data_IF_079953819728
#
_entry.id   IF_079953819728
#
_cell.length_a   1.000
_cell.length_b   1.000
_cell.length_c   1.000
_cell.angle_alpha   90.00
_cell.angle_beta   90.00
_cell.angle_gamma   90.00
#
_symmetry.space_group_name_H-M   'P 1'
#
loop_
_entity.id
_entity.type
_entity.pdbx_description
1 polymer ?
#
# COMPACT_ATOMS: atom_id res chain seq x y z
N UNK A 1 -26.36 -12.05 -5.26
CA UNK A 1 -26.91 -10.54 -5.66
C UNK A 1 -26.84 -9.52 -4.18
N UNK A 2 -26.36 -8.26 -4.59
CA UNK A 2 -26.28 -7.43 -3.76
C UNK A 2 -27.49 -7.39 -2.59
N UNK A 3 -26.93 -7.15 -1.28
CA UNK A 3 -27.87 -7.08 -0.38
C UNK A 3 -29.46 -6.14 -0.60
N UNK A 4 -30.07 -6.67 -0.73
CA UNK A 4 -30.95 -5.42 -0.50
C UNK A 4 -31.50 -5.48 -1.84
N UNK A 5 -31.33 -5.47 -2.51
CA UNK A 5 -31.67 -5.27 -4.49
C UNK A 5 -30.76 -4.33 -4.83
N UNK A 6 -30.13 -3.26 -3.95
CA UNK A 6 -29.32 -1.83 -3.95
C UNK A 6 -28.37 -2.32 -4.93
N UNK A 7 -28.04 -1.49 -6.01
CA UNK A 7 -26.47 -1.59 -6.44
C UNK A 7 -25.58 -1.70 -5.24
N UNK A 8 -24.33 -2.01 -6.11
CA UNK A 8 -23.14 -2.04 -5.05
C UNK A 8 -22.58 -0.85 -4.59
N UNK A 9 -22.74 0.68 -5.16
CA UNK A 9 -22.12 1.26 -5.05
C UNK A 9 -23.02 1.83 -3.87
N UNK A 10 -24.38 1.43 -3.35
CA UNK A 10 -25.43 2.13 -2.24
C UNK A 10 -25.08 0.44 -1.03
N UNK A 11 -25.09 -0.34 -1.38
CA UNK A 11 -24.68 -1.11 -0.29
C UNK A 11 -22.99 -0.91 0.72
N UNK A 12 -23.04 -1.61 1.34
CA UNK A 12 -21.90 -1.74 2.32
C UNK A 12 -20.52 -1.88 1.68
N UNK A 13 -20.61 -2.49 0.38
CA UNK A 13 -19.93 -3.00 -0.33
C UNK A 13 -18.08 -1.90 -0.66
N UNK A 14 -17.18 -2.21 -0.15
CA UNK A 14 -15.75 -1.92 -0.26
C UNK A 14 -14.87 -1.55 -1.48
N UNK A 15 -15.53 -2.05 -3.03
CA UNK A 15 -15.25 -2.48 -4.29
C UNK A 15 -13.76 -2.92 -3.95
N UNK A 16 -13.24 -4.68 -3.01
CA UNK A 16 -12.32 -4.72 -3.08
C UNK A 16 -12.24 -6.26 -4.49
N UNK A 17 -13.40 -6.26 -5.04
CA UNK A 17 -13.39 -7.25 -6.26
C UNK A 17 -13.03 -8.85 -5.84
N UNK A 18 -13.28 -8.57 -4.62
CA UNK A 18 -13.46 -10.23 -3.90
C UNK A 18 -14.08 -11.95 -4.87
N UNK A 19 -15.41 -10.67 -5.21
CA UNK A 19 -16.66 -11.87 -5.62
C UNK A 19 -16.35 -12.14 -7.13
N UNK A 20 -15.62 -11.85 -7.96
CA UNK A 20 -14.95 -11.89 -9.03
C UNK A 20 -14.15 -13.41 -8.79
N UNK A 21 -13.52 -12.74 -7.79
CA UNK A 21 -11.95 -13.77 -7.29
C UNK A 21 -12.52 -15.58 -6.90
N UNK A 22 -13.82 -15.45 -6.29
CA UNK A 22 -14.58 -16.78 -5.69
C UNK A 22 -15.36 -16.82 -6.56
N UNK A 23 -16.33 -16.53 -7.78
CA UNK A 23 -17.14 -16.79 -8.78
C UNK A 23 -16.37 -18.06 -9.77
N UNK A 24 -16.94 -19.20 -9.18
CA UNK A 24 -16.95 -20.61 -9.71
C UNK A 24 -16.96 -20.57 -11.44
N UNK A 25 -17.96 -20.07 -11.90
CA UNK A 25 -18.55 -20.04 -12.72
C UNK A 25 -18.69 -18.79 -14.06
N UNK A 26 -17.47 -17.88 -13.63
CA UNK A 26 -16.89 -16.92 -14.41
C UNK A 26 -18.09 -15.78 -14.29
N UNK A 27 -19.50 -15.74 -13.83
CA UNK A 27 -20.36 -15.43 -13.85
C UNK A 27 -20.50 -13.82 -13.69
N UNK A 28 -19.14 -13.48 -12.63
CA UNK A 28 -18.69 -12.24 -12.46
C UNK A 28 -17.59 -12.18 -12.87
N UNK A 29 -17.13 -11.65 -14.14
CA UNK A 29 -16.00 -11.05 -14.48
C UNK A 29 -15.34 -9.81 -14.53
N UNK A 30 -14.35 -9.65 -15.10
CA UNK A 30 -14.05 -8.95 -14.74
C UNK A 30 -13.92 -7.58 -16.15
N UNK A 31 -14.24 -5.96 -16.82
CA UNK A 31 -14.07 -5.39 -17.88
C UNK A 31 -12.55 -5.50 -18.30
N UNK A 32 -11.93 -6.65 -18.64
CA UNK A 32 -10.62 -6.59 -19.20
C UNK A 32 -10.53 -5.60 -20.71
N UNK A 33 -9.54 -4.99 -20.62
CA UNK A 33 -9.51 -4.61 -21.61
C UNK A 33 -8.75 -5.45 -23.11
N UNK A 34 -8.49 -6.74 -22.43
CA UNK A 34 -7.68 -7.52 -23.59
C UNK A 34 -8.74 -8.83 -23.39
N UNK A 35 -10.13 -8.89 -24.34
CA UNK A 35 -10.76 -9.51 -24.66
C UNK A 35 -10.26 -11.23 -24.98
N UNK A 36 -9.65 -12.06 -24.16
CA UNK A 36 -9.35 -13.61 -24.06
C UNK A 36 -9.82 -14.83 -25.09
N UNK A 37 -10.02 -14.40 -26.27
CA UNK A 37 -10.80 -14.85 -27.39
C UNK A 37 -9.98 -16.36 -27.89
N UNK A 38 -9.09 -16.82 -27.05
CA UNK A 38 -7.75 -17.64 -27.31
C UNK A 38 -7.13 -18.38 -26.57
N UNK A 39 -6.81 -19.44 -25.73
CA UNK A 39 -5.61 -19.57 -25.41
C UNK A 39 -4.10 -18.98 -25.76
N UNK A 40 -3.97 -18.23 -24.42
CA UNK A 40 -2.76 -17.47 -24.54
C UNK A 40 -1.48 -17.80 -23.77
N UNK A 41 -0.53 -18.00 -24.15
CA UNK A 41 0.97 -19.12 -23.25
C UNK A 41 1.09 -17.71 -22.48
N UNK A 42 0.70 -17.73 -21.59
CA UNK A 42 0.73 -16.73 -20.64
C UNK A 42 1.91 -17.34 -19.10
N UNK A 43 2.70 -15.75 -18.64
CA UNK A 43 3.68 -16.39 -17.40
C UNK A 43 3.31 -16.08 -16.30
N UNK A 44 3.21 -16.54 -15.24
CA UNK A 44 3.41 -15.95 -13.55
C UNK A 44 4.32 -15.82 -13.49
N UNK A 45 3.96 -14.64 -12.92
CA UNK A 45 5.24 -13.89 -11.92
C UNK A 45 4.99 -13.23 -10.18
N UNK A 46 5.50 -14.08 -9.06
CA UNK A 46 5.33 -13.70 -8.05
C UNK A 46 5.90 -11.96 -7.58
N UNK A 47 4.93 -11.42 -6.90
CA UNK A 47 4.99 -10.02 -6.52
C UNK A 47 4.42 -9.66 -5.64
N UNK A 48 5.10 -8.28 -5.25
CA UNK A 48 4.18 -7.85 -4.00
C UNK A 48 3.46 -7.00 -4.00
N UNK A 49 2.13 -6.54 -3.74
CA UNK A 49 1.37 -5.13 -4.52
C UNK A 49 2.18 -4.16 -3.31
N UNK A 50 2.22 -2.77 -4.16
CA UNK A 50 3.15 -1.52 -4.06
C UNK A 50 2.14 -0.29 -3.06
N UNK A 51 0.82 -0.58 -3.40
CA UNK A 51 -0.32 0.28 -3.66
C UNK A 51 -0.11 0.55 -2.18
N UNK A 52 -0.40 0.17 -1.11
CA UNK A 52 -0.02 0.30 0.29
C UNK A 52 0.54 -0.91 0.92
N UNK A 53 0.66 0.11 2.23
CA UNK A 53 1.81 -0.87 3.75
C UNK A 53 1.23 -2.37 3.88
N UNK A 54 -0.32 -2.89 3.48
CA UNK A 54 -0.34 -4.41 3.72
C UNK A 54 0.44 -5.37 3.12
N UNK A 55 1.40 -4.91 1.48
CA UNK A 55 2.06 -5.90 1.30
C UNK A 55 1.28 -6.94 1.10
N UNK A 56 0.22 -7.12 -0.03
CA UNK A 56 -0.95 -8.24 0.05
C UNK A 56 0.34 -9.21 -1.08
N UNK A 57 1.04 -10.63 -1.33
CA UNK A 57 1.28 -11.03 -2.15
C UNK A 57 0.32 -11.65 -3.78
N UNK A 58 0.82 -11.13 -4.60
CA UNK A 58 -0.04 -11.72 -5.65
C UNK A 58 0.83 -12.07 -7.02
N UNK A 59 0.52 -12.91 -8.03
CA UNK A 59 0.92 -13.04 -9.11
C UNK A 59 0.67 -12.35 -10.09
N UNK A 60 1.64 -12.03 -11.16
CA UNK A 60 1.26 -11.13 -12.24
C UNK A 60 1.03 -11.87 -13.68
N UNK A 61 0.30 -12.18 -14.05
CA UNK A 61 -0.13 -12.88 -15.69
C UNK A 61 0.45 -11.94 -16.57
N UNK A 62 1.42 -12.27 -17.25
CA UNK A 62 1.97 -11.50 -18.12
C UNK A 62 1.52 -12.78 -19.83
N UNK A 63 1.63 -11.66 -20.96
CA UNK A 63 1.63 -12.19 -22.27
C UNK A 63 2.65 -11.67 -23.09
N UNK A 64 3.96 -11.69 -23.69
CA UNK A 64 4.99 -11.41 -24.04
C UNK A 64 5.60 -10.20 -23.03
N UNK A 65 5.12 -8.88 -22.77
CA UNK A 65 5.74 -7.19 -22.47
C UNK A 65 4.47 -7.22 -21.73
N UNK A 66 3.29 -7.84 -21.84
CA UNK A 66 1.83 -6.89 -21.65
C UNK A 66 1.69 -7.69 -20.48
N UNK A 67 1.27 -6.92 -19.01
CA UNK A 67 0.50 -7.81 -17.79
C UNK A 67 -0.74 -7.84 -18.71
N UNK A 68 -1.52 -8.85 -17.84
CA UNK A 68 -3.08 -9.39 -18.72
C UNK A 68 -3.67 -9.29 -17.39
N UNK A 69 -3.58 -9.77 -16.09
CA UNK A 69 -4.08 -10.10 -14.84
C UNK A 69 -2.95 -9.89 -13.34
N UNK A 70 -3.69 -9.74 -12.45
CA UNK A 70 -3.44 -9.65 -11.00
C UNK A 70 -3.65 -10.66 -10.64
N UNK A 71 -3.47 -11.38 -10.00
CA UNK A 71 -4.33 -12.80 -8.79
C UNK A 71 -3.47 -12.77 -7.58
N UNK A 72 -4.58 -13.26 -6.56
CA UNK A 72 -4.06 -12.92 -5.50
C UNK A 72 -3.36 -13.84 -4.60
N UNK A 73 -2.33 -14.51 -3.96
CA UNK A 73 -1.40 -15.58 -3.72
C UNK A 73 -2.73 -16.03 -2.19
N UNK A 74 -3.04 -17.18 -3.00
CA UNK A 74 -4.04 -17.51 -1.56
C UNK A 74 -2.68 -18.31 -0.44
N UNK A 75 -2.07 -18.36 -0.69
CA UNK A 75 -0.45 -19.20 0.30
C UNK A 75 -0.03 -18.50 1.01
N UNK A 76 -0.48 -16.72 0.87
CA UNK A 76 0.36 -15.72 1.64
C UNK A 76 -0.02 -15.46 2.72
N UNK A 77 0.49 -15.81 4.25
CA UNK A 77 0.51 -15.30 5.00
C UNK A 77 0.14 -13.88 5.69
N UNK A 78 -0.07 -12.50 4.84
CA UNK A 78 -0.76 -11.43 4.50
C UNK A 78 -1.86 -11.33 3.91
N UNK A 79 -2.34 -11.32 3.07
CA UNK A 79 -3.32 -11.58 2.46
C UNK A 79 -4.28 -12.69 2.40
N UNK A 80 -4.10 -14.25 2.39
CA UNK A 80 -4.83 -15.40 2.15
C UNK A 80 -5.76 -15.02 1.02
N UNK A 81 -5.64 -14.91 -0.13
CA UNK A 81 -6.03 -14.63 -1.32
C UNK A 81 -6.38 -13.75 -1.48
N UNK A 82 -6.90 -12.52 -0.29
CA UNK A 82 -7.31 -11.16 -0.29
C UNK A 82 -6.52 -10.32 -1.04
N UNK A 83 -7.35 -9.71 -1.93
CA UNK A 83 -6.78 -8.32 -2.93
C UNK A 83 -7.67 -7.63 -2.89
N UNK A 84 -7.44 -5.99 -2.64
CA UNK A 84 -8.41 -4.68 -3.41
C UNK A 84 -8.10 -4.15 -4.44
N UNK A 85 -9.23 -3.72 -4.95
CA UNK A 85 -9.51 -3.53 -6.46
C UNK A 85 -7.92 -2.70 -7.13
N UNK A 86 -7.26 -1.84 -6.05
CA UNK A 86 -6.03 -1.82 -6.39
C UNK A 86 -4.60 -2.31 -7.11
N UNK A 87 -4.72 -3.43 -5.92
CA UNK A 87 -3.75 -4.39 -6.38
C UNK A 87 -3.76 -5.04 -7.24
N UNK A 88 -5.83 -5.20 -7.69
CA UNK A 88 -6.34 -6.39 -8.73
C UNK A 88 -5.99 -5.79 -10.65
N UNK A 89 -6.32 -4.04 -10.24
CA UNK A 89 -6.70 -3.49 -11.48
C UNK A 89 -5.72 -2.35 -11.83
N UNK A 90 -4.64 -2.39 -10.72
CA UNK A 90 -3.86 -1.01 -10.62
C UNK A 90 -2.88 -1.39 -11.88
N UNK A 91 -2.35 -2.69 -12.03
CA UNK A 91 -1.55 -3.15 -13.19
C UNK A 91 -1.49 -1.94 -14.53
N UNK A 92 -2.93 -2.22 -14.96
CA UNK A 92 -2.76 -1.51 -15.77
C UNK A 92 -2.16 -0.23 -16.20
N UNK A 93 -1.67 0.83 -15.44
CA UNK A 93 -0.41 1.52 -15.44
C UNK A 93 0.69 1.08 -15.96
N UNK A 94 1.32 0.09 -15.82
CA UNK A 94 2.53 -0.63 -16.84
C UNK A 94 2.40 -0.85 -17.91
N UNK A 95 1.12 -1.14 -18.43
CA UNK A 95 0.53 -0.76 -19.80
C UNK A 95 0.71 0.25 -20.60
N UNK A 96 0.90 1.24 -19.71
CA UNK A 96 0.76 3.24 -20.63
C UNK A 96 1.53 2.93 -21.46
N UNK A 97 0.79 3.43 -23.16
CA UNK A 97 1.84 4.04 -24.17
C UNK A 97 3.12 5.20 -23.40
N UNK A 98 2.40 6.16 -22.73
CA UNK A 98 2.87 7.49 -22.03
C UNK A 98 3.63 6.79 -21.18
N UNK A 99 4.40 5.90 -20.85
CA UNK A 99 5.66 5.16 -19.93
C UNK A 99 6.97 5.54 -20.35
N UNK A 100 7.41 6.36 -19.76
CA UNK A 100 9.05 6.23 -20.61
C UNK A 100 10.14 5.47 -20.12
N UNK A 101 9.96 4.33 -21.26
CA UNK A 101 10.77 3.38 -21.26
C UNK A 101 12.29 3.89 -22.06
N UNK A 102 12.97 5.02 -22.01
CA UNK A 102 13.97 5.19 -22.45
C UNK A 102 14.41 6.63 -21.89
N UNK A 103 15.65 6.52 -21.56
CA UNK A 103 16.14 8.14 -20.75
C UNK A 103 15.87 8.99 -21.75
N UNK A 104 15.31 10.21 -21.69
CA UNK A 104 15.28 11.49 -21.93
C UNK A 104 16.04 12.39 -22.00
N UNK A 105 16.60 13.64 -22.24
CA UNK A 105 17.50 14.42 -22.36
C UNK A 105 16.67 15.51 -22.96
N UNK A 106 16.87 16.98 -22.11
CA UNK A 106 16.61 18.26 -22.72
C UNK A 106 17.20 18.61 -24.03
N UNK A 107 17.52 18.86 -25.17
CA UNK A 107 18.56 19.93 -26.15
C UNK A 107 17.55 20.37 -26.83
N UNK A 108 17.88 21.78 -27.11
CA UNK A 108 16.69 22.85 -27.58
C UNK A 108 15.53 23.35 -26.97
N UNK A 109 15.36 22.99 -25.86
CA UNK A 109 14.42 23.34 -25.50
C UNK A 109 13.42 21.54 -25.41
N UNK A 110 13.64 21.03 -26.27
CA UNK A 110 13.12 19.22 -26.71
C UNK A 110 13.39 18.73 -25.77
N UNK A 111 12.53 17.55 -25.43
CA UNK A 111 12.74 16.31 -25.07
C UNK A 111 12.95 15.49 -26.22
N UNK A 112 14.07 14.57 -26.04
CA UNK A 112 14.75 13.62 -27.05
C UNK A 112 15.49 12.63 -26.24
N UNK A 113 15.25 11.63 -26.37
CA UNK A 113 15.45 9.79 -26.22
C UNK A 113 17.79 9.90 -26.07
N UNK A 114 17.94 9.50 -25.57
CA UNK A 114 19.38 9.28 -25.53
C UNK A 114 19.56 7.97 -24.44
N UNK A 115 21.01 7.45 -24.71
CA UNK A 115 21.23 6.18 -23.96
C UNK A 115 22.14 6.63 -22.49
N UNK A 116 21.51 5.27 -21.52
CA UNK A 116 21.71 5.16 -20.30
C UNK A 116 23.13 5.90 -19.71
N UNK A 117 24.02 5.82 -20.89
CA UNK A 117 25.36 6.25 -20.29
C UNK A 117 25.50 7.51 -20.25
N UNK A 118 24.85 8.54 -21.45
CA UNK A 118 25.00 9.80 -21.80
C UNK A 118 23.97 10.32 -20.71
N UNK A 119 22.71 9.68 -20.17
CA UNK A 119 22.30 9.87 -18.78
C UNK A 119 22.89 10.05 -17.50
N UNK A 120 23.70 8.87 -17.48
CA UNK A 120 24.47 8.90 -15.68
C UNK A 120 24.98 9.68 -16.18
N UNK A 121 26.29 9.56 -16.98
CA UNK A 121 27.50 11.26 -16.98
C UNK A 121 26.93 12.55 -16.85
N UNK A 122 25.79 12.47 -17.53
CA UNK A 122 25.13 14.16 -17.38
C UNK A 122 24.67 14.44 -16.09
N UNK A 123 23.61 13.35 -16.01
CA UNK A 123 23.38 13.34 -14.41
C UNK A 123 24.13 13.75 -13.19
N UNK A 124 25.36 12.72 -13.31
CA UNK A 124 26.19 12.75 -12.20
C UNK A 124 27.29 14.26 -12.58
N UNK A 125 27.06 14.81 -13.59
CA UNK A 125 28.11 16.52 -13.82
C UNK A 125 27.15 17.33 -13.49
N UNK A 126 25.90 17.53 -13.25
CA UNK A 126 25.14 18.17 -12.92
C UNK A 126 25.41 18.31 -11.27
N UNK A 127 24.77 17.03 -10.29
CA UNK A 127 25.20 17.18 -9.39
C UNK A 127 26.43 17.22 -8.31
N UNK A 128 27.63 17.20 -9.04
CA UNK A 128 29.00 17.78 -9.14
C UNK A 128 28.59 19.14 -8.75
N UNK A 129 28.52 19.68 -10.08
CA UNK A 129 28.57 21.12 -9.93
C UNK A 129 27.52 21.93 -9.53
N UNK A 130 26.26 21.35 -9.00
CA UNK A 130 24.99 21.59 -8.29
C UNK A 130 26.11 21.87 -6.54
N UNK A 131 26.68 20.29 -5.92
CA UNK A 131 27.64 20.28 -5.01
C UNK A 131 28.54 21.49 -4.83
N UNK A 132 29.36 21.63 -5.87
CA UNK A 132 30.42 22.78 -5.76
C UNK A 132 30.27 23.87 -5.99
N UNK A 133 28.71 24.24 -6.57
CA UNK A 133 28.55 25.49 -6.03
C UNK A 133 27.78 25.97 -5.29
N UNK A 134 26.84 25.24 -4.63
CA UNK A 134 26.09 25.26 -3.86
C UNK A 134 26.14 24.47 -2.07
N UNK A 135 27.19 24.09 -2.30
CA UNK A 135 27.42 22.73 -1.34
C UNK A 135 26.62 21.64 -1.32
N UNK A 136 26.86 20.89 0.00
CA UNK A 136 25.86 19.87 -0.12
C UNK A 136 24.67 19.36 0.40
N UNK A 137 24.09 20.78 1.16
CA UNK A 137 23.16 20.48 1.44
C UNK A 137 21.87 21.57 0.08
N UNK A 138 22.61 21.35 -0.90
CA UNK A 138 22.14 21.99 -2.27
C UNK A 138 21.29 20.87 -2.91
N UNK A 139 21.78 19.49 -2.33
CA UNK A 139 21.49 18.25 -3.51
C UNK A 139 20.92 17.80 -2.59
N UNK A 140 19.40 16.51 -2.72
CA UNK A 140 18.85 15.98 -2.19
C UNK A 140 17.97 14.89 -3.07
N UNK A 141 18.47 13.52 -2.41
CA UNK A 141 17.23 12.44 -3.27
C UNK A 141 16.03 12.16 -2.59
N UNK A 142 15.24 12.43 -3.73
CA UNK A 142 13.77 12.32 -2.87
C UNK A 142 13.14 10.98 -3.09
N UNK A 143 12.48 9.77 -2.40
CA UNK A 143 12.43 8.81 -2.95
C UNK A 143 11.52 8.27 -2.58
N UNK A 144 9.87 7.55 -3.95
CA UNK A 144 8.67 7.27 -3.07
C UNK A 144 8.93 5.72 -2.32
N UNK A 145 7.65 5.79 -1.27
CA UNK A 145 7.52 4.61 -0.59
C UNK A 145 7.29 3.09 -1.38
N UNK A 146 7.28 3.70 -2.38
CA UNK A 146 6.67 2.31 -3.52
C UNK A 146 7.72 1.97 -4.26
N UNK A 147 9.06 2.16 -3.84
CA UNK A 147 10.23 1.79 -4.31
C UNK A 147 10.37 0.22 -3.30
N UNK A 148 11.15 -0.81 -4.04
CA UNK A 148 11.46 -1.91 -3.11
C UNK A 148 12.66 -1.70 -2.38
N UNK A 149 13.23 -2.26 -1.64
CA UNK A 149 13.94 -2.37 -0.37
C UNK A 149 14.76 -1.65 -1.03
N UNK A 150 15.91 -2.90 -1.60
CA UNK A 150 17.01 -2.94 -2.55
C UNK A 150 16.91 -1.60 -3.15
N UNK A 151 15.99 -1.13 -4.07
CA UNK A 151 15.75 0.28 -4.69
C UNK A 151 16.51 1.11 -3.41
N UNK A 152 15.40 1.20 -2.53
CA UNK A 152 15.74 2.60 -1.55
C UNK A 152 17.25 1.94 -0.76
N UNK A 153 17.59 0.74 -0.54
CA UNK A 153 19.08 0.74 0.00
C UNK A 153 19.81 1.52 -0.78
N UNK A 154 20.10 1.09 -2.31
CA UNK A 154 21.05 1.62 -3.28
C UNK A 154 20.89 3.40 -3.14
N UNK A 155 19.64 3.93 -3.22
CA UNK A 155 19.40 5.37 -3.19
C UNK A 155 20.10 5.64 -1.72
N UNK A 156 19.90 4.97 -1.05
CA UNK A 156 20.55 5.47 0.46
C UNK A 156 21.94 5.38 0.22
N UNK A 157 22.32 4.23 -0.11
CA UNK A 157 23.76 3.84 -0.19
C UNK A 157 24.62 5.36 -1.48
N UNK A 158 23.90 5.57 -2.36
CA UNK A 158 24.37 6.59 -3.16
C UNK A 158 23.93 8.36 -2.39
N UNK A 159 22.95 8.41 -1.72
CA UNK A 159 23.19 9.58 -0.69
C UNK A 159 24.30 10.03 0.42
N UNK A 160 24.23 8.40 0.84
CA UNK A 160 25.52 8.37 1.75
C UNK A 160 27.06 8.74 1.20
N UNK A 161 27.42 8.16 0.11
CA UNK A 161 28.62 8.23 -0.58
C UNK A 161 28.50 9.27 -1.41
N UNK A 162 27.67 10.19 -1.79
CA UNK A 162 27.95 11.78 -2.02
C UNK A 162 27.45 12.62 -0.74
N UNK A 163 27.67 12.42 0.32
CA UNK A 163 27.71 13.15 1.41
C UNK A 163 25.99 14.42 1.50
N UNK A 164 25.24 13.22 0.73
CA UNK A 164 23.58 14.32 0.60
C UNK A 164 22.28 13.48 1.66
N UNK A 165 21.49 14.41 1.53
CA UNK A 165 20.52 13.92 2.44
C UNK A 165 19.37 12.73 1.43
N UNK A 166 19.07 11.82 1.46
CA UNK A 166 18.15 10.76 1.03
C UNK A 166 16.71 11.38 2.12
N UNK A 167 15.79 11.26 1.56
CA UNK A 167 13.91 11.85 1.77
C UNK A 167 13.37 10.87 1.41
N UNK A 168 12.87 10.12 1.82
CA UNK A 168 12.08 9.93 1.62
C UNK A 168 10.15 10.35 2.11
N UNK A 169 9.36 10.07 0.71
CA UNK A 169 8.56 11.07 0.28
C UNK A 169 7.52 10.30 0.62
N UNK A 170 6.33 10.91 1.38
CA UNK A 170 4.96 10.24 2.41
C UNK A 170 5.59 9.20 3.71
N UNK A 171 6.67 9.33 3.87
CA UNK A 171 6.80 9.39 5.08
C UNK A 171 6.66 10.22 6.11
N UNK A 172 5.53 9.74 7.13
CA UNK A 172 5.26 10.87 8.49
C UNK A 172 6.21 10.18 9.11
N UNK A 173 7.42 11.24 10.02
CA UNK A 173 8.10 10.55 10.70
C UNK A 173 7.21 10.68 12.28
N UNK A 174 7.30 9.01 12.44
CA UNK A 174 6.56 8.69 13.60
C UNK A 174 7.46 7.88 15.04
N UNK A 175 6.77 7.78 15.61
CA UNK A 175 7.58 7.77 17.09
C UNK A 175 7.38 5.93 16.92
N UNK A 176 7.44 5.14 16.10
CA UNK A 176 7.64 3.48 16.40
C UNK A 176 8.90 3.40 16.16
N UNK A 177 9.71 3.59 15.09
CA UNK A 177 11.07 3.52 14.99
C UNK A 177 11.61 3.99 16.45
N UNK A 178 11.38 4.83 16.93
CA UNK A 178 12.21 4.90 18.69
C UNK A 178 11.82 4.77 19.59
N UNK A 179 10.46 3.79 19.49
CA UNK A 179 9.88 3.03 20.79
C UNK A 179 10.59 1.48 20.29
N UNK A 180 9.96 0.78 19.19
CA UNK A 180 10.32 -0.22 18.62
C UNK A 180 11.62 -0.83 18.03
N UNK A 181 12.51 0.17 17.84
CA UNK A 181 13.96 0.05 16.68
C UNK A 181 13.26 -0.02 15.32
N UNK A 182 12.32 0.18 14.63
CA UNK A 182 12.18 -0.35 13.78
C UNK A 182 10.81 0.35 13.42
N UNK A 183 10.31 1.03 12.10
CA UNK A 183 9.35 1.44 11.31
C UNK A 183 8.36 0.50 10.92
N UNK A 184 7.99 -0.65 11.31
CA UNK A 184 7.07 -1.89 11.15
C UNK A 184 6.00 -2.06 12.04
N UNK A 185 5.26 -2.67 11.58
CA UNK A 185 4.57 -3.99 12.77
C UNK A 185 5.26 -4.81 13.01
N UNK A 186 5.69 -5.15 14.41
CA UNK A 186 5.79 -5.99 15.23
C UNK A 186 5.43 -7.50 14.56
N UNK A 187 3.40 -7.56 14.80
CA UNK A 187 2.75 -7.85 14.73
C UNK A 187 2.23 -8.23 13.24
N UNK A 188 1.92 -9.63 13.23
CA UNK A 188 0.78 -10.71 11.93
C UNK A 188 -0.29 -10.52 11.86
N UNK A 189 -0.90 -10.57 10.76
CA UNK A 189 -1.79 -10.39 10.39
C UNK A 189 -3.10 -11.50 10.88
N UNK A 190 -2.17 -12.66 11.10
CA UNK A 190 -3.12 -13.75 12.16
C UNK A 190 -3.43 -13.31 13.58
N UNK A 191 -2.14 -12.93 13.92
CA UNK A 191 -2.59 -12.09 15.62
C UNK A 191 -3.25 -11.42 15.55
N UNK A 192 -3.19 -10.23 14.94
CA UNK A 192 -4.21 -8.96 14.49
C UNK A 192 -5.83 -9.77 14.48
N UNK A 193 -6.10 -10.98 14.03
CA UNK A 193 -7.14 -11.60 13.96
C UNK A 193 -7.82 -12.60 15.12
N UNK A 194 -6.74 -12.90 15.72
CA UNK A 194 -6.75 -13.75 17.29
C UNK A 194 -6.66 -12.28 17.80
N UNK A 195 -6.86 -11.72 18.23
CA UNK A 195 -7.01 -10.46 19.38
C UNK A 195 -8.48 -9.89 19.92
N UNK A 196 -8.12 -10.11 21.05
CA UNK A 196 -9.48 -10.33 21.69
C UNK A 196 -10.43 -8.63 21.67
N UNK A 197 -9.29 -7.47 21.81
CA UNK A 197 -9.58 -5.79 21.94
C UNK A 197 -8.70 -5.56 20.76
N UNK A 198 -9.39 -4.95 19.86
CA UNK A 198 -8.69 -4.30 18.24
C UNK A 198 -8.97 -2.29 18.45
N UNK A 199 -8.29 -1.61 18.69
CA UNK A 199 -8.58 -0.17 18.54
C UNK A 199 -7.66 0.41 17.57
N UNK A 200 -8.61 0.96 16.20
CA UNK A 200 -8.24 0.98 15.29
C UNK A 200 -8.59 2.64 14.99
N UNK A 201 -7.36 3.76 15.14
CA UNK A 201 -7.36 5.32 14.53
C UNK A 201 -7.14 5.47 13.67
N UNK A 202 -7.99 6.48 13.45
CA UNK A 202 -7.79 7.18 11.81
C UNK A 202 -7.86 6.59 10.40
N UNK A 203 -8.85 5.39 10.44
CA UNK A 203 -9.07 4.05 9.47
C UNK A 203 -10.28 4.59 7.74
N UNK A 204 -9.33 4.63 6.65
CA UNK A 204 -10.33 4.67 5.81
C UNK A 204 -10.41 3.43 5.07
N UNK A 205 -11.13 2.65 4.69
CA UNK A 205 -12.15 1.91 3.90
C UNK A 205 -11.38 1.75 2.71
N UNK A 206 -11.20 2.81 2.35
CA UNK A 206 -10.52 3.28 0.72
C UNK A 206 -9.14 3.15 0.39
N UNK A 207 -8.97 3.40 1.71
CA UNK A 207 -7.23 3.24 1.43
C UNK A 207 -6.22 1.71 1.84
N UNK A 208 -7.44 1.00 2.67
CA UNK A 208 -7.08 -0.08 3.38
C UNK A 208 -7.99 -0.70 3.17
N UNK A 209 -8.88 -1.99 2.26
CA UNK A 209 -9.74 -3.08 2.03
C UNK A 209 -9.17 -3.84 2.67
N UNK A 210 -8.13 -4.60 2.93
CA UNK A 210 -7.89 -6.13 3.14
C UNK A 210 -7.87 -5.84 4.80
N UNK A 211 -6.99 -4.54 5.15
CA UNK A 211 -7.33 -4.64 6.71
C UNK A 211 -8.90 -4.25 7.66
N UNK A 212 -9.65 -3.95 6.35
CA UNK A 212 -11.22 -3.61 6.75
C UNK A 212 -11.66 -5.16 6.53
N UNK A 213 -11.38 -6.05 5.84
CA UNK A 213 -11.72 -7.53 5.87
C UNK A 213 -11.25 -8.38 7.07
N UNK A 214 -10.28 -8.13 7.02
CA UNK A 214 -9.32 -8.85 8.39
C UNK A 214 -10.21 -8.04 9.82
N UNK A 215 -10.55 -6.90 10.18
CA UNK A 215 -11.30 -6.28 10.76
C UNK A 215 -12.14 -7.34 11.12
N UNK A 216 -12.99 -7.18 10.00
CA UNK A 216 -14.38 -7.74 9.97
C UNK A 216 -14.05 -9.28 10.28
N UNK A 217 -13.25 -10.20 10.21
CA UNK A 217 -12.84 -11.35 10.34
C UNK A 217 -12.49 -11.65 12.05
N UNK A 218 -11.88 -10.28 12.15
CA UNK A 218 -11.41 -10.21 14.03
C UNK A 218 -12.72 -10.58 14.93
N UNK A 219 -13.98 -9.28 14.36
CA UNK A 219 -15.25 -9.60 15.04
C UNK A 219 -16.02 -10.45 14.52
N UNK A 220 -15.92 -11.09 13.79
CA UNK A 220 -16.60 -12.45 13.50
C UNK A 220 -16.35 -13.73 14.61
N UNK A 221 -14.76 -13.27 15.05
CA UNK A 221 -14.42 -14.31 15.47
C UNK A 221 -14.33 -13.98 17.42
N UNK A 222 -14.97 -12.74 17.74
CA UNK A 222 -15.53 -12.37 18.96
C UNK A 222 -14.41 -11.00 19.34
N UNK A 223 -13.74 -10.93 18.44
CA UNK A 223 -12.99 -9.22 18.62
C UNK A 223 -14.05 -8.21 19.24
N UNK A 224 -13.50 -7.12 19.95
CA UNK A 224 -14.23 -6.01 20.39
C UNK A 224 -13.65 -5.19 19.34
N UNK A 225 -13.91 -4.22 18.60
CA UNK A 225 -13.58 -3.67 17.56
C UNK A 225 -14.15 -2.35 17.76
N UNK A 226 -13.14 -1.35 17.96
CA UNK A 226 -13.14 0.36 18.52
C UNK A 226 -12.56 0.97 17.77
N UNK A 227 -13.31 1.59 16.94
CA UNK A 227 -12.69 2.30 15.56
C UNK A 227 -12.97 3.73 16.31
N UNK A 228 -11.80 4.80 16.31
CA UNK A 228 -11.76 6.30 16.19
C UNK A 228 -11.27 6.76 15.56
N UNK A 229 -11.98 7.96 15.42
CA UNK A 229 -12.19 8.45 13.32
C UNK A 229 -12.76 10.10 14.04
N UNK A 230 -11.86 11.18 12.83
CA UNK A 230 -12.09 12.31 12.89
C UNK A 230 -13.57 12.85 11.98
N UNK A 231 -13.64 11.50 11.23
CA UNK A 231 -14.81 11.58 10.65
C UNK A 231 -16.17 11.26 10.49
N UNK A 232 -17.35 11.43 10.52
CA UNK A 232 -18.28 9.80 10.22
C UNK A 232 -18.21 8.72 8.98
N UNK A 233 -18.26 7.56 9.81
CA UNK A 233 -17.78 6.88 8.97
C UNK A 233 -19.41 6.24 8.30
N UNK A 234 -19.87 5.29 7.15
CA UNK A 234 -20.60 5.32 6.76
C UNK A 234 -21.18 3.67 7.49
N UNK A 235 -22.10 4.17 8.30
CA UNK A 235 -22.22 2.99 9.40
C UNK A 235 -22.51 1.04 8.83
N UNK A 236 -23.06 1.44 7.57
CA UNK A 236 -23.20 0.16 6.92
C UNK A 236 -22.14 -0.62 6.68
N UNK A 237 -20.45 -0.19 6.66
CA UNK A 237 -19.74 -0.55 6.56
C UNK A 237 -18.67 -1.00 7.77
N UNK A 238 -19.34 -0.57 8.36
CA UNK A 238 -18.81 -0.83 10.26
C UNK A 238 -20.04 -1.67 11.10
N UNK A 239 -21.09 -1.90 10.98
CA UNK A 239 -21.80 -3.16 11.56
C UNK A 239 -20.99 -3.77 12.67
N UNK A 240 -19.65 -4.22 12.37
CA UNK A 240 -19.11 -5.55 12.55
C UNK A 240 -18.62 -4.30 13.98
N UNK A 241 -18.16 -3.00 14.01
CA UNK A 241 -17.49 -2.86 15.07
C UNK A 241 -18.09 -2.51 16.53
N UNK A 242 -17.66 -3.24 17.64
CA UNK A 242 -18.51 -2.98 19.05
C UNK A 242 -18.71 -1.47 19.04
N UNK A 243 -17.78 -0.39 18.88
CA UNK A 243 -17.90 1.22 19.46
C UNK A 243 -17.11 2.15 18.33
N UNK A 244 -17.57 3.41 18.08
CA UNK A 244 -17.59 4.09 17.41
C UNK A 244 -17.35 5.06 18.15
N UNK A 245 -16.33 5.57 17.92
CA UNK A 245 -15.93 7.36 18.58
C UNK A 245 -15.22 8.50 17.98
N UNK A 246 -16.24 9.20 17.44
CA UNK A 246 -16.10 10.36 16.50
C UNK A 246 -15.30 11.28 17.37
N UNK A 247 -14.24 11.92 17.00
CA UNK A 247 -13.03 12.60 17.34
C UNK A 247 -11.95 13.61 16.66
N UNK A 248 -11.82 14.64 16.43
CA UNK A 248 -10.97 15.31 15.97
C UNK A 248 -9.44 15.34 16.64
N UNK A 249 -9.71 14.93 17.90
CA UNK A 249 -8.42 15.03 18.71
C UNK A 249 -8.23 13.21 19.64
N UNK A 250 -7.90 12.36 18.41
CA UNK A 250 -7.48 10.82 18.70
C UNK A 250 -6.45 10.89 19.40
N UNK A 251 -5.36 11.99 18.98
CA UNK A 251 -4.00 11.56 19.65
C UNK A 251 -4.06 11.72 21.56
N UNK A 252 -5.33 13.10 21.94
CA UNK A 252 -5.43 13.12 23.20
C UNK A 252 -6.13 12.03 23.90
N UNK A 253 -6.90 11.28 22.73
CA UNK A 253 -7.88 10.30 23.26
C UNK A 253 -7.16 8.76 23.75
N UNK A 254 -5.78 8.56 22.70
CA UNK A 254 -5.34 7.40 22.59
C UNK A 254 -4.17 7.75 24.09
N UNK A 255 -3.73 9.16 24.63
CA UNK A 255 -3.06 9.04 25.64
C UNK A 255 -3.70 9.21 26.67
N UNK A 256 -4.92 9.71 26.99
CA UNK A 256 -6.12 9.35 27.93
C UNK A 256 -6.39 7.97 28.11
N UNK A 257 -6.67 6.76 27.28
CA UNK A 257 -6.68 5.57 27.14
C UNK A 257 -5.27 4.94 27.16
N UNK A 258 -4.43 5.31 27.19
CA UNK A 258 -2.60 4.92 27.88
C UNK A 258 -2.76 5.56 29.36
N UNK A 259 -3.07 6.50 29.98
CA UNK A 259 -3.02 6.76 30.99
C UNK A 259 -3.46 6.27 32.17
N UNK A 260 -5.13 6.08 31.29
CA UNK A 260 -5.92 5.15 32.61
C UNK A 260 -5.43 3.16 32.30
N UNK A 261 -5.07 3.16 31.60
CA UNK A 261 -4.31 1.35 31.71
C UNK A 261 -3.30 1.51 32.44
N UNK A 262 -1.97 2.67 32.49
CA UNK A 262 -0.96 2.74 33.44
C UNK A 262 -1.59 2.78 34.60
N UNK A 263 -2.31 3.53 34.98
CA UNK A 263 -3.05 4.03 36.32
C UNK A 263 -3.93 3.04 37.05
N UNK A 264 -4.39 1.77 36.27
CA UNK A 264 -4.71 0.99 36.89
C UNK A 264 -3.70 -0.37 36.79
N UNK A 265 -2.69 -0.13 36.56
CA UNK A 265 -1.42 -0.73 37.25
C UNK A 265 -1.81 -2.41 36.17
N UNK A 266 -2.32 -2.00 35.07
CA UNK A 266 -2.75 -3.32 33.88
C UNK A 266 -1.51 -3.38 32.97
N UNK A 267 0.06 -2.67 33.65
CA UNK A 267 0.74 -2.95 32.40
C UNK A 267 1.34 -4.72 32.62
N UNK A 268 1.26 -4.66 31.12
CA UNK A 268 1.67 -6.22 31.16
C UNK A 268 3.29 -6.17 31.05
N UNK A 269 4.26 -7.11 32.10
CA UNK A 269 5.84 -6.89 32.05
C UNK A 269 5.91 -7.22 30.48
N UNK A 270 6.41 -6.34 29.89
CA UNK A 270 6.97 -6.66 28.47
C UNK A 270 8.75 -7.03 28.96
#
# INVERSE_FOLDING_TARGET
KPSLEKPLLESGNISCGQCVNVCPTGALGERLTIPKSVPLDTYFTDTTCSFCSVGCRMQLESYGNMLIKAVPDKDSPVNKGLMCGKGKWGFDCANLEENLLEPMMKKNGKFMECDYHDAFVMTAKKLESAKLKYGNDAVAIAISDRFTNEEAYVMKKLADNMGIKAICLNTRANGMAKVLGVDASPNTMEELIASNVIIVAGFDTKLNPVIHLKLKEAAKNGAEVILINPERLPQERFEFAHKIIYTKNDLNLLKGIAKVIVDAKKESEI
#
